data_IF_560491196613
#
_entry.id   IF_560491196613
#
_cell.length_a   1.000
_cell.length_b   1.000
_cell.length_c   1.000
_cell.angle_alpha   90.00
_cell.angle_beta   90.00
_cell.angle_gamma   90.00
#
_symmetry.space_group_name_H-M   'P 1'
#
loop_
_entity.id
_entity.type
_entity.pdbx_description
1 polymer ?
#
# COMPACT_ATOMS: atom_id res chain seq x y z
N UNK A 1 1.78 11.06 -19.33
CA UNK A 1 1.65 10.61 -17.90
C UNK A 1 2.47 9.67 -17.58
N UNK A 2 2.70 9.60 -15.97
CA UNK A 2 3.79 8.84 -14.74
C UNK A 2 2.55 7.59 -15.44
N UNK A 3 3.42 6.36 -14.76
CA UNK A 3 2.51 5.34 -14.47
C UNK A 3 1.67 5.50 -13.37
N UNK A 4 1.74 6.12 -11.94
CA UNK A 4 1.26 6.20 -10.75
C UNK A 4 -0.04 6.93 -11.52
N UNK A 5 -0.04 8.37 -12.19
CA UNK A 5 -0.89 9.02 -12.87
C UNK A 5 -2.04 8.42 -13.62
N UNK A 6 -1.12 7.47 -14.40
CA UNK A 6 -2.30 6.51 -15.27
C UNK A 6 -3.18 5.80 -14.02
N UNK A 7 -2.62 5.29 -13.03
CA UNK A 7 -2.84 4.38 -12.14
C UNK A 7 -3.97 5.24 -11.57
N UNK A 8 -3.68 5.87 -10.85
CA UNK A 8 -4.89 7.18 -10.55
C UNK A 8 -6.28 7.17 -11.21
N UNK A 9 -6.00 7.72 -12.21
CA UNK A 9 -7.35 7.74 -13.32
C UNK A 9 -7.91 6.86 -13.73
N UNK A 10 -7.31 5.84 -13.87
CA UNK A 10 -8.01 4.35 -13.83
C UNK A 10 -8.85 4.29 -12.78
N UNK A 11 -7.97 4.31 -11.66
CA UNK A 11 -9.15 3.54 -10.53
C UNK A 11 -10.32 5.06 -10.09
N UNK A 12 -9.61 5.90 -10.02
CA UNK A 12 -10.96 6.86 -9.89
C UNK A 12 -12.17 7.23 -10.66
N UNK A 13 -11.74 6.93 -12.59
CA UNK A 13 -12.67 6.90 -13.20
C UNK A 13 -13.56 5.47 -12.76
N UNK A 14 -12.74 4.27 -12.40
CA UNK A 14 -13.20 2.81 -12.16
C UNK A 14 -14.36 3.51 -10.81
N UNK A 15 -14.29 3.85 -10.00
CA UNK A 15 -15.18 4.50 -8.68
C UNK A 15 -15.98 5.61 -8.98
N UNK A 16 -15.76 6.54 -10.19
CA UNK A 16 -16.63 7.21 -10.36
C UNK A 16 -17.87 6.76 -11.10
N UNK A 17 -17.17 5.63 -12.51
CA UNK A 17 -18.20 4.97 -13.07
C UNK A 17 -19.21 4.13 -12.48
N UNK A 18 -19.49 3.95 -10.94
CA UNK A 18 -20.06 3.40 -9.85
C UNK A 18 -20.49 4.09 -9.20
N UNK A 19 -20.34 5.03 -9.15
CA UNK A 19 -20.74 6.46 -7.88
C UNK A 19 -20.78 5.86 -6.47
N UNK A 20 -19.39 5.25 -6.34
CA UNK A 20 -19.11 4.88 -5.10
C UNK A 20 -18.24 5.67 -4.42
N UNK A 21 -17.46 6.82 -5.66
CA UNK A 21 -17.03 8.28 -4.55
C UNK A 21 -17.96 8.47 -3.50
N UNK A 22 -19.28 8.81 -3.27
CA UNK A 22 -19.98 9.00 -2.35
C UNK A 22 -19.45 7.98 -1.02
N UNK A 23 -19.13 6.84 -0.98
CA UNK A 23 -19.13 6.20 -0.02
C UNK A 23 -17.46 6.20 0.30
N UNK A 24 -16.52 6.80 -0.06
CA UNK A 24 -14.95 6.72 0.17
C UNK A 24 -14.79 8.26 0.75
N UNK A 25 -14.63 7.85 1.95
CA UNK A 25 -14.00 9.09 2.82
C UNK A 25 -12.77 8.10 3.68
N UNK A 26 -11.69 9.14 4.28
CA UNK A 26 -10.61 8.71 4.65
C UNK A 26 -10.45 7.17 5.50
N UNK A 27 -11.69 7.98 6.55
CA UNK A 27 -11.87 6.26 7.36
C UNK A 27 -12.15 5.16 7.09
N UNK A 28 -13.18 4.95 6.53
CA UNK A 28 -13.49 3.83 5.49
C UNK A 28 -12.65 3.47 4.20
N UNK A 29 -12.04 4.29 3.54
CA UNK A 29 -10.85 3.73 2.91
C UNK A 29 -9.84 3.03 3.37
N UNK A 30 -9.16 3.62 4.08
CA UNK A 30 -8.14 2.98 5.46
C UNK A 30 -9.10 1.78 6.01
N UNK A 31 -10.13 1.64 6.95
CA UNK A 31 -10.62 0.37 6.84
C UNK A 31 -10.83 -0.76 5.92
N UNK A 32 -11.01 0.01 4.64
CA UNK A 32 -11.56 -0.86 3.43
C UNK A 32 -9.30 -1.63 3.05
N UNK A 33 -8.48 -0.91 3.11
CA UNK A 33 -7.61 -1.19 3.23
C UNK A 33 -6.59 -1.95 3.99
N UNK A 34 -7.05 -2.01 5.19
CA UNK A 34 -6.69 -2.72 6.15
C UNK A 34 -7.32 -4.07 6.15
N UNK A 35 -8.45 -4.36 5.63
CA UNK A 35 -9.05 -5.70 5.42
C UNK A 35 -8.67 -5.92 4.29
N UNK A 36 -7.98 -5.72 3.04
CA UNK A 36 -7.32 -6.34 1.96
C UNK A 36 -5.85 -6.88 2.60
N UNK A 37 -5.34 -5.83 3.28
CA UNK A 37 -4.14 -6.04 3.97
C UNK A 37 -4.64 -7.54 5.16
N UNK A 38 -5.25 -7.74 5.89
CA UNK A 38 -5.56 -9.34 6.43
C UNK A 38 -5.47 -10.50 5.59
N UNK A 39 -6.77 -9.96 4.25
CA UNK A 39 -7.17 -10.83 3.02
C UNK A 39 -5.63 -11.45 2.52
N UNK A 40 -4.66 -10.48 2.56
CA UNK A 40 -3.14 -11.16 1.41
C UNK A 40 -2.62 -11.52 3.11
N UNK A 41 -2.68 -11.25 4.19
CA UNK A 41 -2.56 -12.33 5.35
C UNK A 41 -2.54 -13.68 5.20
N UNK A 42 -3.92 -13.55 4.97
CA UNK A 42 -4.68 -14.91 5.30
C UNK A 42 -3.95 -16.18 3.71
N UNK A 43 -3.63 -15.65 2.75
CA UNK A 43 -3.52 -16.17 1.44
C UNK A 43 -2.00 -17.24 1.72
N UNK A 44 -1.15 -16.26 2.97
CA UNK A 44 -0.29 -16.97 3.55
C UNK A 44 -0.65 -18.11 5.03
N UNK A 45 -1.45 -18.03 5.46
CA UNK A 45 -1.95 -18.80 6.34
C UNK A 45 -1.70 -19.95 6.66
N UNK A 46 -1.02 -20.93 7.70
CA UNK A 46 -0.77 -22.21 7.92
C UNK A 46 -0.38 -22.56 6.67
N UNK A 47 0.30 -21.96 5.40
CA UNK A 47 1.01 -22.22 4.30
C UNK A 47 3.00 -22.14 4.45
N UNK A 48 3.55 -23.14 3.74
CA UNK A 48 4.65 -22.45 3.45
C UNK A 48 4.66 -21.84 2.66
N UNK A 49 6.03 -21.02 2.30
CA UNK A 49 5.58 -20.04 1.47
C UNK A 49 6.02 -20.41 -0.31
N UNK A 50 6.23 -21.77 0.18
CA UNK A 50 6.90 -21.87 -1.05
C UNK A 50 5.02 -22.81 -1.89
N UNK A 51 4.39 -23.05 -1.01
CA UNK A 51 2.71 -23.44 -1.49
C UNK A 51 2.05 -22.39 -1.80
N UNK A 52 2.30 -21.65 -1.92
CA UNK A 52 1.12 -20.11 -1.62
C UNK A 52 0.62 -19.79 -3.41
N UNK A 53 -0.53 -19.78 -3.18
CA UNK A 53 -0.96 -19.67 -4.32
C UNK A 53 -0.45 -17.99 -4.41
N UNK A 54 0.00 -17.84 -5.67
CA UNK A 54 0.60 -16.40 -6.17
C UNK A 54 -0.18 -15.60 -6.85
N UNK A 55 -1.56 -16.27 -7.41
CA UNK A 55 -2.40 -15.77 -8.31
C UNK A 55 -3.87 -14.69 -7.21
N UNK A 56 -3.95 -15.16 -5.90
CA UNK A 56 -4.21 -14.72 -5.09
C UNK A 56 -3.50 -13.78 -4.26
N UNK A 57 -2.47 -14.03 -4.00
CA UNK A 57 -1.40 -13.19 -3.70
C UNK A 57 -1.13 -11.62 -4.72
N UNK A 58 -1.41 -11.76 -5.81
CA UNK A 58 -1.72 -10.60 -6.93
C UNK A 58 -2.87 -9.82 -6.88
N UNK A 59 -4.20 -10.60 -6.72
CA UNK A 59 -5.23 -10.00 -6.83
C UNK A 59 -4.91 -8.98 -5.35
N UNK A 60 -5.25 -9.89 -4.04
CA UNK A 60 -4.95 -8.79 -2.69
C UNK A 60 -4.53 -7.69 -2.67
N UNK A 61 -2.86 -8.01 -3.46
CA UNK A 61 -1.88 -7.02 -3.06
C UNK A 61 -2.30 -5.56 -4.03
N UNK A 62 -2.79 -5.98 -5.21
CA UNK A 62 -3.37 -4.83 -6.32
C UNK A 62 -4.96 -4.45 -5.38
N UNK A 63 -5.68 -4.91 -4.77
CA UNK A 63 -6.54 -4.32 -3.89
C UNK A 63 -5.89 -3.33 -2.94
N UNK A 64 -5.13 -3.95 -2.58
CA UNK A 64 -4.12 -2.95 -0.92
C UNK A 64 -3.47 -1.80 -1.97
N UNK A 65 -3.31 -1.37 -3.23
CA UNK A 65 -2.70 -0.57 -3.88
C UNK A 65 -3.92 0.32 -4.51
N UNK A 66 -5.30 -0.33 -4.79
CA UNK A 66 -5.87 0.22 -5.18
C UNK A 66 -6.41 1.12 -3.91
N UNK A 67 -6.85 0.80 -2.62
CA UNK A 67 -7.20 1.52 -1.84
C UNK A 67 -6.23 2.87 -1.30
N UNK A 68 -4.78 1.97 -1.58
CA UNK A 68 -3.61 3.18 -1.24
C UNK A 68 -3.89 4.50 -2.00
N UNK A 69 -4.31 4.37 -3.40
CA UNK A 69 -3.87 5.02 -4.45
C UNK A 69 -5.16 6.04 -4.19
N UNK A 70 -6.50 5.26 -3.88
CA UNK A 70 -7.82 6.16 -3.62
C UNK A 70 -7.72 7.06 -1.87
N UNK A 71 -6.89 6.86 -0.95
CA UNK A 71 -6.56 7.32 -0.11
C UNK A 71 -6.03 8.84 -0.62
N UNK A 72 -4.69 8.06 -0.80
CA UNK A 72 -4.02 9.71 -1.95
C UNK A 72 -4.59 10.65 -2.63
N UNK A 73 -5.31 10.26 -3.10
CA UNK A 73 -6.61 10.95 -4.25
C UNK A 73 -7.22 11.93 -3.50
N UNK A 74 -7.89 11.29 -2.39
CA UNK A 74 -8.75 12.09 -1.57
C UNK A 74 -8.07 13.18 -0.48
N UNK A 75 -6.90 13.13 -0.40
CA UNK A 75 -5.90 13.68 0.45
C UNK A 75 -5.05 15.09 -0.22
N UNK A 76 -5.26 14.65 -1.57
CA UNK A 76 -4.60 15.53 -3.01
C UNK A 76 -3.10 15.50 -2.93
N UNK A 77 -2.71 13.98 -2.35
CA UNK A 77 -1.72 13.57 -2.13
C UNK A 77 -0.83 13.15 -3.38
N UNK A 78 0.62 14.01 -3.65
CA UNK A 78 1.48 13.08 -4.12
C UNK A 78 2.05 11.76 -4.34
N UNK A 79 1.49 10.49 -4.64
CA UNK A 79 2.44 9.58 -3.84
C UNK A 79 3.70 8.71 -4.04
N UNK A 80 4.16 9.67 -5.06
CA UNK A 80 5.91 9.66 -5.33
C UNK A 80 6.69 10.16 -4.13
N UNK A 81 5.81 11.56 -4.23
CA UNK A 81 6.33 12.25 -3.08
C UNK A 81 6.54 11.69 -1.74
N UNK A 82 5.41 11.56 -1.11
CA UNK A 82 5.48 10.57 0.22
C UNK A 82 6.09 9.92 0.21
N UNK A 83 6.11 9.16 -1.13
CA UNK A 83 7.21 7.84 -0.88
C UNK A 83 8.61 7.78 -0.70
N UNK A 84 9.32 8.82 -1.54
CA UNK A 84 10.46 9.46 -1.07
C UNK A 84 11.04 9.94 -0.29
N UNK A 85 9.92 10.95 0.73
CA UNK A 85 10.29 11.83 1.85
C UNK A 85 10.00 10.44 2.94
N UNK A 86 9.19 9.96 2.84
CA UNK A 86 9.19 8.79 4.26
C UNK A 86 10.54 7.79 3.79
N UNK A 87 11.13 7.17 2.81
CA UNK A 87 12.11 6.71 2.45
C UNK A 87 13.46 7.48 2.85
N UNK A 88 13.53 8.71 2.79
CA UNK A 88 14.38 9.87 3.72
C UNK A 88 14.33 9.77 5.01
N UNK A 89 13.09 9.56 5.83
CA UNK A 89 13.32 9.87 7.45
C UNK A 89 13.49 8.61 7.82
N UNK A 90 13.04 7.06 6.91
CA UNK A 90 13.54 5.91 7.50
C UNK A 90 15.21 5.84 7.24
N UNK A 91 15.52 6.50 6.50
CA UNK A 91 17.62 6.66 6.15
C UNK A 91 17.46 7.17 7.71
N UNK A 92 17.26 8.37 7.91
CA UNK A 92 17.87 8.38 9.14
C UNK A 92 17.58 7.53 10.61
N UNK A 93 16.88 7.11 10.29
CA UNK A 93 16.20 6.15 11.58
C UNK A 93 17.36 4.64 11.45
N UNK A 94 17.60 4.13 10.36
CA UNK A 94 18.33 3.17 9.80
C UNK A 94 19.32 3.66 8.66
N UNK A 95 20.53 4.49 9.58
CA UNK A 95 21.75 4.59 9.16
C UNK A 95 22.38 3.34 8.08
N UNK A 96 23.12 3.08 6.96
CA UNK A 96 23.75 1.86 6.34
C UNK A 96 24.29 0.97 7.60
N UNK A 97 25.20 2.27 8.02
CA UNK A 97 26.78 1.40 8.97
C UNK A 97 25.70 0.66 10.17
N UNK A 98 24.93 1.23 10.52
CA UNK A 98 24.52 0.48 11.49
C UNK A 98 23.08 -0.74 11.48
N UNK A 99 22.32 -0.37 10.26
CA UNK A 99 21.40 -0.88 10.02
C UNK A 99 21.76 -2.28 9.04
N UNK A 100 23.10 -2.32 8.00
CA UNK A 100 23.17 -3.31 7.59
C UNK A 100 23.52 -4.82 7.81
N UNK A 101 22.45 -5.47 7.57
CA UNK A 101 22.61 -7.07 7.98
C UNK A 101 21.78 -7.46 9.26
N UNK A 102 20.87 -6.22 9.82
CA UNK A 102 20.14 -5.90 10.90
C UNK A 102 18.63 -6.14 10.97
N UNK A 103 18.05 -6.91 10.99
CA UNK A 103 16.67 -6.86 11.53
C UNK A 103 15.67 -5.75 12.60
N UNK A 104 17.14 -5.37 13.95
CA UNK A 104 16.46 -4.38 14.80
C UNK A 104 15.67 -3.40 14.78
N UNK A 105 15.04 -2.95 15.34
CA UNK A 105 14.42 -1.43 15.03
C UNK A 105 15.22 -0.64 15.60
N UNK A 106 15.00 0.29 14.83
CA UNK A 106 16.00 1.64 15.02
C UNK A 106 16.48 2.13 16.49
N UNK A 107 15.70 2.00 17.33
CA UNK A 107 15.96 2.45 19.03
C UNK A 107 16.95 1.27 19.77
N UNK A 108 16.83 0.42 18.72
CA UNK A 108 17.75 -0.71 19.38
C UNK A 108 19.11 -1.03 18.98
N UNK A 109 19.16 -0.53 17.58
CA UNK A 109 20.58 -0.41 16.78
C UNK A 109 21.35 0.29 17.59
#
# INVERSE_FOLDING_TARGET
MSDLEELREAIVQFTQERDWDQFHNGKDLALALSIEAAELNEAFLWKDTSKVNVEKVKEELADIFNYAILIADKYDLDIKQIILDKLQKNAEKYPVDKAYGSAKKYNEL
#
